data_IF_522616020922
#
_entry.id   IF_522616020922
#
_cell.length_a   1.000
_cell.length_b   1.000
_cell.length_c   1.000
_cell.angle_alpha   90.00
_cell.angle_beta   90.00
_cell.angle_gamma   90.00
#
_symmetry.space_group_name_H-M   'P 1'
#
loop_
_entity.id
_entity.type
_entity.pdbx_description
1 polymer ?
#
# COMPACT_ATOMS: atom_id res chain seq x y z
N UNK A 1 -31.89 12.84 -12.38
CA UNK A 1 -32.11 12.29 -11.34
C UNK A 1 -32.21 11.01 -11.33
N UNK A 2 -30.58 10.02 -11.88
CA UNK A 2 -30.92 8.52 -11.72
C UNK A 2 -30.05 8.47 -10.14
N UNK A 3 -31.02 8.09 -8.81
CA UNK A 3 -30.74 7.34 -7.75
C UNK A 3 -29.62 6.19 -8.25
N UNK A 4 -28.35 6.34 -7.60
CA UNK A 4 -27.49 5.48 -7.73
C UNK A 4 -28.20 4.58 -6.73
N UNK A 5 -28.44 3.17 -6.94
CA UNK A 5 -28.54 2.26 -5.60
C UNK A 5 -27.50 2.17 -5.67
N UNK A 6 -27.17 1.87 -3.80
CA UNK A 6 -26.60 1.43 -3.22
C UNK A 6 -26.29 0.23 -2.93
N UNK A 7 -24.97 -0.40 -4.25
CA UNK A 7 -24.69 -2.00 -3.86
C UNK A 7 -24.47 -2.18 -2.84
N UNK A 8 -25.33 -3.42 -1.85
CA UNK A 8 -25.18 -3.26 -0.39
C UNK A 8 -23.92 -3.85 0.02
N UNK A 9 -23.31 -3.14 0.90
CA UNK A 9 -21.69 -3.68 1.80
C UNK A 9 -22.19 -5.07 2.59
N UNK A 10 -21.41 -5.89 2.45
CA UNK A 10 -21.96 -6.76 3.13
C UNK A 10 -22.42 -7.01 4.44
N UNK A 11 -23.63 -7.87 4.65
CA UNK A 11 -23.98 -7.68 5.55
C UNK A 11 -23.49 -8.82 7.03
N UNK A 12 -23.89 -8.36 8.16
CA UNK A 12 -23.45 -8.71 9.30
C UNK A 12 -22.96 -10.32 8.93
N UNK A 13 -24.36 -11.15 9.01
CA UNK A 13 -23.89 -12.87 9.16
C UNK A 13 -22.60 -12.86 7.59
N UNK A 14 -22.69 -12.46 6.61
CA UNK A 14 -21.95 -12.78 5.48
C UNK A 14 -20.36 -12.22 5.87
N UNK A 15 -20.14 -11.06 7.05
CA UNK A 15 -18.48 -10.66 7.36
C UNK A 15 -18.29 -11.57 8.93
N UNK A 16 -19.52 -12.17 9.32
CA UNK A 16 -18.77 -13.02 10.56
C UNK A 16 -18.68 -14.51 9.99
N UNK A 17 -19.11 -14.94 8.96
CA UNK A 17 -18.72 -16.39 7.89
C UNK A 17 -17.58 -16.34 7.30
N UNK A 18 -16.56 -15.06 7.01
CA UNK A 18 -15.74 -14.48 6.78
C UNK A 18 -14.85 -14.73 7.27
N UNK A 19 -15.28 -13.88 8.45
CA UNK A 19 -14.12 -13.97 9.99
C UNK A 19 -13.76 -15.58 10.14
N UNK A 20 -14.88 -16.30 10.29
CA UNK A 20 -14.88 -18.09 10.69
C UNK A 20 -14.20 -18.39 10.02
N UNK A 21 -14.14 -18.48 8.16
CA UNK A 21 -13.72 -18.92 7.15
C UNK A 21 -11.66 -18.16 7.53
N UNK A 22 -11.51 -17.11 8.15
CA UNK A 22 -10.12 -16.63 8.36
C UNK A 22 -9.83 -17.51 9.27
N UNK A 23 -10.45 -17.59 10.78
CA UNK A 23 -9.99 -18.16 11.55
C UNK A 23 -10.12 -19.59 11.95
N UNK A 24 -10.30 -20.61 11.08
CA UNK A 24 -10.37 -21.70 10.70
C UNK A 24 -9.12 -21.78 9.76
N UNK A 25 -9.30 -21.15 8.70
CA UNK A 25 -7.79 -21.21 8.29
C UNK A 25 -6.21 -20.85 9.28
N UNK A 26 -6.32 -19.50 9.65
CA UNK A 26 -5.32 -19.03 10.63
C UNK A 26 -5.33 -20.67 11.67
N UNK A 27 -6.13 -20.71 11.84
CA UNK A 27 -5.98 -22.06 13.04
C UNK A 27 -5.34 -23.36 12.27
N UNK A 28 -5.92 -24.09 10.96
CA UNK A 28 -5.25 -25.16 9.96
C UNK A 28 -3.63 -24.63 9.68
N UNK A 29 -3.04 -23.53 9.02
CA UNK A 29 -1.84 -22.80 9.42
C UNK A 29 -0.87 -22.64 10.17
N UNK A 30 -1.75 -22.99 11.80
CA UNK A 30 -1.09 -22.86 13.22
C UNK A 30 -0.31 -24.29 13.68
N UNK A 31 -1.21 -25.52 12.46
CA UNK A 31 -0.82 -26.55 13.17
C UNK A 31 0.22 -26.57 11.97
N UNK A 32 0.87 -26.18 11.25
CA UNK A 32 1.77 -26.96 10.10
C UNK A 32 3.04 -26.10 11.06
N UNK A 33 4.18 -27.10 11.22
CA UNK A 33 5.34 -26.73 11.69
C UNK A 33 6.26 -25.19 11.41
N UNK A 34 6.73 -24.32 11.80
CA UNK A 34 7.58 -23.34 12.25
C UNK A 34 7.63 -22.76 10.76
N UNK A 35 7.61 -23.36 9.20
CA UNK A 35 8.62 -23.70 8.09
C UNK A 35 7.25 -22.14 7.95
N UNK A 36 7.76 -21.45 6.43
CA UNK A 36 7.18 -20.08 6.67
C UNK A 36 5.83 -20.31 5.80
N UNK A 37 4.90 -19.89 6.37
CA UNK A 37 3.62 -19.47 5.75
C UNK A 37 3.90 -19.16 4.47
N UNK A 38 3.72 -19.45 3.66
CA UNK A 38 3.82 -19.01 2.22
C UNK A 38 2.79 -18.11 1.83
N UNK A 39 1.65 -18.58 2.17
CA UNK A 39 -0.16 -18.20 1.34
C UNK A 39 0.12 -15.96 1.99
N UNK A 40 -0.51 -16.38 0.55
CA UNK A 40 -0.65 -14.28 0.90
C UNK A 40 -2.25 -14.29 1.95
N UNK A 41 -1.99 -13.33 2.67
CA UNK A 41 -3.16 -12.38 3.16
C UNK A 41 -3.65 -11.50 2.75
N UNK A 42 -4.78 -11.77 2.07
CA UNK A 42 -5.66 -10.91 1.39
C UNK A 42 -6.10 -9.48 2.45
N UNK A 43 -6.14 -8.14 1.80
CA UNK A 43 -6.35 -7.24 2.25
C UNK A 43 -7.49 -6.27 1.43
N UNK A 44 -7.14 -5.86 0.33
CA UNK A 44 -8.20 -5.51 -0.36
C UNK A 44 -7.91 -5.82 -2.22
N UNK A 45 -8.80 -6.25 -2.78
CA UNK A 45 -8.64 -7.04 -4.06
C UNK A 45 -9.46 -5.96 -5.07
N UNK A 46 -9.08 -4.97 -6.25
CA UNK A 46 -9.92 -4.36 -6.88
C UNK A 46 -10.18 -5.27 -8.46
N UNK A 47 -10.65 -6.36 -8.01
CA UNK A 47 -10.81 -7.06 -9.51
C UNK A 47 -12.64 -7.02 -9.39
N UNK A 48 -13.12 -6.98 -8.54
CA UNK A 48 -14.76 -6.80 -8.90
C UNK A 48 -15.02 -5.29 -8.31
N UNK A 49 -16.20 -4.33 -9.21
CA UNK A 49 -16.40 -3.03 -9.37
C UNK A 49 -16.70 -2.85 -7.59
N UNK A 50 -17.46 -3.39 -7.41
CA UNK A 50 -17.84 -3.52 -5.96
C UNK A 50 -16.61 -3.15 -4.69
N UNK A 51 -15.41 -3.40 -5.26
CA UNK A 51 -13.97 -3.14 -4.30
C UNK A 51 -14.23 -1.27 -4.31
N UNK A 52 -14.99 -0.98 -4.94
CA UNK A 52 -14.58 0.37 -4.63
C UNK A 52 -15.89 1.32 -3.61
N UNK A 53 -16.76 0.52 -3.47
CA UNK A 53 -17.53 0.74 -2.60
C UNK A 53 -17.16 0.52 -1.33
N UNK A 54 -15.96 0.03 -1.16
CA UNK A 54 -15.01 -0.39 0.11
C UNK A 54 -14.00 0.64 0.87
N UNK A 55 -13.97 1.37 -0.21
CA UNK A 55 -12.80 2.78 0.21
C UNK A 55 -14.13 4.19 0.40
N UNK A 56 -13.05 5.06 0.50
CA UNK A 56 -13.64 6.72 1.02
C UNK A 56 -12.87 7.27 0.45
N UNK A 57 -13.34 8.16 -0.06
CA UNK A 57 -12.08 9.38 -0.30
C UNK A 57 -11.84 10.33 0.60
N UNK A 58 -10.67 11.19 0.37
CA UNK A 58 -9.88 12.49 1.46
C UNK A 58 -9.56 13.32 0.37
N UNK A 59 -9.84 14.43 0.83
CA UNK A 59 -9.54 15.30 -0.42
C UNK A 59 -9.67 16.63 0.24
N UNK A 60 -8.77 17.88 -0.10
CA UNK A 60 -9.03 19.65 0.70
C UNK A 60 -10.19 19.97 0.75
N UNK A 61 -11.17 19.76 -0.24
CA UNK A 61 -12.83 20.23 -0.70
C UNK A 61 -13.36 21.04 0.89
N UNK A 62 -12.97 19.61 1.80
CA UNK A 62 -14.04 19.98 2.98
C UNK A 62 -13.37 20.97 3.99
N UNK A 63 -11.41 21.44 3.52
CA UNK A 63 -11.18 22.66 4.51
C UNK A 63 -11.44 24.22 3.00
N UNK A 64 -11.98 23.65 2.29
CA UNK A 64 -11.99 24.85 1.26
C UNK A 64 -10.75 24.91 0.23
N UNK A 65 -9.80 23.78 -0.38
CA UNK A 65 -9.19 23.43 -1.34
C UNK A 65 -10.16 23.09 -2.72
N UNK A 66 -9.48 23.40 -3.80
CA UNK A 66 -10.03 23.13 -4.62
C UNK A 66 -9.11 21.68 -5.15
N UNK A 67 -8.71 20.51 -4.73
CA UNK A 67 -7.62 19.78 -5.36
C UNK A 67 -9.12 18.46 -5.97
N UNK A 68 -9.05 17.78 -6.59
CA UNK A 68 -10.21 16.84 -7.13
C UNK A 68 -9.66 15.53 -6.80
N UNK A 69 -10.37 14.65 -6.48
CA UNK A 69 -10.31 13.53 -6.49
C UNK A 69 -11.61 12.33 -7.41
N UNK A 70 -11.23 11.04 -8.07
CA UNK A 70 -11.80 10.29 -8.33
C UNK A 70 -11.37 8.51 -8.20
N UNK A 71 -12.24 7.99 -7.61
CA UNK A 71 -11.68 6.53 -7.89
C UNK A 71 -12.95 5.44 -8.64
N UNK A 72 -12.18 5.06 -9.93
CA UNK A 72 -12.79 4.49 -10.89
C UNK A 72 -12.23 3.12 -10.77
N UNK A 73 -13.49 2.40 -11.65
CA UNK A 73 -12.77 0.26 -11.75
C UNK A 73 -12.75 0.09 -13.16
N UNK A 74 -11.52 -0.23 -13.44
CA UNK A 74 -11.28 -0.69 -14.79
C UNK A 74 -11.83 -2.27 -14.81
N UNK A 75 -12.13 -2.80 -15.87
CA UNK A 75 -12.10 -4.02 -16.05
C UNK A 75 -11.38 -4.79 -16.78
N UNK A 76 -10.91 -5.88 -16.43
CA UNK A 76 -9.24 -6.52 -16.74
C UNK A 76 -9.69 -6.45 -18.00
N UNK A 77 -8.23 -6.35 -19.10
CA UNK A 77 -8.34 -6.36 -20.66
C UNK A 77 -7.33 -7.24 -20.70
N UNK A 78 -6.86 -7.58 -22.25
CA UNK A 78 -6.07 -8.32 -22.90
C UNK A 78 -4.38 -7.84 -22.01
N UNK A 79 -3.86 -6.37 -21.73
CA UNK A 79 -2.47 -6.20 -21.49
C UNK A 79 -3.05 -5.20 -19.81
N UNK A 80 -3.96 -5.38 -19.71
CA UNK A 80 -4.00 -4.93 -17.90
C UNK A 80 -4.63 -5.38 -17.38
N UNK A 81 -4.37 -6.02 -15.71
CA UNK A 81 -5.38 -6.62 -14.81
C UNK A 81 -6.80 -5.54 -14.50
N UNK A 82 -7.72 -6.45 -13.79
CA UNK A 82 -9.18 -5.61 -13.15
C UNK A 82 -8.37 -4.36 -12.01
N UNK A 83 -8.46 -3.16 -11.87
CA UNK A 83 -7.53 -2.45 -11.12
C UNK A 83 -8.40 -1.33 -10.96
N UNK A 84 -8.23 -0.35 -9.81
CA UNK A 84 -9.13 0.80 -9.29
C UNK A 84 -7.77 1.75 -9.59
N UNK A 85 -8.32 2.73 -10.19
CA UNK A 85 -7.84 3.96 -10.51
C UNK A 85 -8.08 4.90 -9.85
N UNK A 86 -7.02 5.58 -8.77
CA UNK A 86 -7.66 7.07 -8.07
C UNK A 86 -6.45 7.83 -9.08
N UNK A 87 -7.54 8.91 -9.16
CA UNK A 87 -6.64 10.00 -10.16
C UNK A 87 -7.75 11.26 -9.74
N UNK A 88 -7.19 12.25 -10.58
CA UNK A 88 -7.76 13.75 -10.02
C UNK A 88 -6.63 14.45 -10.27
N UNK A 89 -6.89 15.89 -9.92
CA UNK A 89 -5.96 17.02 -10.25
C UNK A 89 -5.70 17.68 -8.57
N UNK A 90 -4.67 17.87 -8.24
CA UNK A 90 -4.18 18.67 -7.03
C UNK A 90 -4.19 20.36 -7.48
N UNK A 91 -4.19 20.87 -6.87
CA UNK A 91 -4.40 22.29 -6.75
C UNK A 91 -3.99 22.95 -5.24
N UNK A 92 -2.85 23.85 -5.39
CA UNK A 92 -2.07 24.32 -4.40
C UNK A 92 -2.99 26.01 -3.91
N UNK A 93 -4.18 26.26 -4.71
CA UNK A 93 -4.75 27.74 -4.22
C UNK A 93 -5.24 27.20 -3.24
N UNK A 94 -5.20 28.35 -2.40
CA UNK A 94 -5.98 28.89 -0.79
C UNK A 94 -7.12 29.19 -0.82
N UNK A 95 -7.93 28.81 0.38
CA UNK A 95 -9.40 29.15 0.15
C UNK A 95 -9.35 30.65 0.45
N UNK A 96 -9.51 31.76 -0.19
CA UNK A 96 -10.32 33.00 0.32
C UNK A 96 -10.62 33.48 1.50
N UNK A 97 -11.61 32.56 1.49
CA UNK A 97 -12.74 32.98 2.62
C UNK A 97 -11.97 32.41 4.17
N UNK A 98 -10.75 31.93 4.43
CA UNK A 98 -10.64 30.97 5.43
C UNK A 98 -9.02 31.33 5.43
N UNK A 99 -8.50 32.35 6.12
CA UNK A 99 -7.12 32.57 6.19
C UNK A 99 -6.47 31.51 7.66
N UNK A 100 -6.77 30.86 8.13
CA UNK A 100 -6.82 29.68 9.16
C UNK A 100 -6.54 28.99 7.96
N UNK A 101 -6.47 28.49 7.34
CA UNK A 101 -5.68 27.25 6.39
C UNK A 101 -4.62 27.14 5.97
N UNK A 102 -3.35 26.62 6.87
CA UNK A 102 -2.11 26.96 6.20
C UNK A 102 -1.31 25.92 5.20
N UNK A 103 -2.59 24.65 4.66
CA UNK A 103 -2.01 23.99 3.89
C UNK A 103 -2.70 22.80 2.72
N UNK A 104 -3.05 23.06 1.77
CA UNK A 104 -4.26 22.85 1.17
C UNK A 104 -3.39 21.93 -0.25
N UNK A 105 -3.66 21.22 -0.94
CA UNK A 105 -3.18 20.22 -2.20
C UNK A 105 -2.87 18.85 -1.69
N UNK A 106 -4.06 18.01 -1.33
CA UNK A 106 -3.91 16.71 -0.92
C UNK A 106 -5.17 15.94 -1.52
N UNK A 107 -4.83 14.82 -2.08
CA UNK A 107 -5.57 13.89 -2.53
C UNK A 107 -5.43 12.14 -1.63
N UNK A 108 -6.14 11.83 -1.08
CA UNK A 108 -5.87 10.42 -0.84
C UNK A 108 -7.30 9.80 -0.41
N UNK A 109 -7.66 7.85 -0.31
CA UNK A 109 -8.34 7.16 -0.02
C UNK A 109 -7.56 5.89 0.91
N UNK A 110 -8.75 5.67 1.35
CA UNK A 110 -8.82 4.40 2.67
C UNK A 110 -9.85 4.09 2.46
N UNK A 111 -9.46 2.11 2.54
CA UNK A 111 -10.78 1.35 3.11
C UNK A 111 -11.52 2.06 4.44
N UNK A 112 -13.25 1.38 4.33
CA UNK A 112 -13.92 1.81 5.20
C UNK A 112 -12.89 0.97 6.47
N UNK A 113 -12.88 1.64 7.96
CA UNK A 113 -13.15 0.90 8.77
C UNK A 113 -14.04 -0.61 9.13
N UNK A 114 -13.41 -1.67 9.31
CA UNK A 114 -13.64 -2.81 9.36
C UNK A 114 -15.11 -2.73 10.37
N UNK A 115 -15.98 -3.42 9.74
CA UNK A 115 -17.15 -3.41 10.71
C UNK A 115 -17.07 -4.38 12.04
N UNK A 116 -18.36 -4.40 12.64
CA UNK A 116 -18.42 -5.65 13.80
C UNK A 116 -18.46 -6.86 12.95
N UNK A 117 -18.40 -7.92 13.60
CA UNK A 117 -18.85 -9.11 13.24
C UNK A 117 -19.52 -9.51 14.54
N UNK A 118 -20.05 -11.18 14.43
CA UNK A 118 -20.33 -11.96 15.85
C UNK A 118 -18.66 -12.16 16.78
N UNK A 119 -17.74 -11.84 16.28
CA UNK A 119 -16.23 -12.50 16.59
C UNK A 119 -15.74 -11.22 17.15
N UNK A 120 -16.08 -9.88 17.49
CA UNK A 120 -15.76 -8.58 17.29
C UNK A 120 -15.09 -7.87 16.15
N UNK A 121 -14.79 -7.14 16.46
CA UNK A 121 -14.27 -6.15 15.05
C UNK A 121 -13.53 -6.61 13.92
N UNK A 122 -13.44 -6.88 12.49
CA UNK A 122 -13.04 -7.41 11.96
C UNK A 122 -11.44 -6.72 11.50
N UNK A 123 -10.67 -6.46 12.36
CA UNK A 123 -8.80 -6.38 12.39
C UNK A 123 -8.35 -7.32 11.47
N UNK A 124 -7.43 -6.79 10.71
CA UNK A 124 -6.40 -7.41 10.15
C UNK A 124 -5.18 -7.92 11.03
N UNK A 125 -4.99 -9.09 11.02
CA UNK A 125 -3.70 -9.35 12.03
C UNK A 125 -3.08 -9.80 10.78
N UNK A 126 -1.83 -9.34 10.75
CA UNK A 126 -0.45 -9.24 9.82
C UNK A 126 0.59 -9.66 10.34
N UNK A 127 0.85 -9.94 11.54
CA UNK A 127 1.87 -9.98 12.32
C UNK A 127 3.06 -11.42 12.10
N UNK A 128 2.33 -12.34 11.13
CA UNK A 128 2.89 -13.18 10.62
C UNK A 128 3.53 -13.09 9.41
N UNK A 129 3.42 -12.06 8.97
CA UNK A 129 3.37 -11.10 7.55
C UNK A 129 5.21 -10.30 7.72
N UNK A 130 5.90 -10.08 6.89
CA UNK A 130 7.12 -9.71 6.94
C UNK A 130 7.24 -8.15 5.84
N UNK A 131 5.67 -8.21 4.62
CA UNK A 131 6.00 -7.33 3.95
C UNK A 131 4.27 -7.12 4.26
N UNK A 132 4.33 -5.67 3.28
CA UNK A 132 2.58 -4.95 2.91
C UNK A 132 3.39 -5.66 1.04
N UNK A 133 2.41 -5.99 0.37
CA UNK A 133 2.89 -5.72 -1.03
C UNK A 133 1.60 -5.18 -1.89
N UNK A 134 2.15 -4.48 -2.66
CA UNK A 134 1.06 -3.29 -3.47
C UNK A 134 1.43 -3.71 -5.24
N UNK A 135 0.86 -3.63 -6.01
CA UNK A 135 0.33 -4.26 -6.86
C UNK A 135 0.03 -2.94 -7.62
N UNK A 136 1.05 -2.18 -8.41
CA UNK A 136 0.26 -0.94 -8.81
C UNK A 136 0.98 -0.80 -10.27
N UNK A 137 0.32 0.45 -11.05
CA UNK A 137 1.19 1.35 -11.73
C UNK A 137 1.02 2.66 -11.64
N UNK A 138 1.77 3.40 -11.37
CA UNK A 138 2.03 4.83 -11.06
C UNK A 138 2.59 5.90 -11.55
N UNK A 139 2.23 6.88 -12.26
CA UNK A 139 2.50 8.38 -12.91
C UNK A 139 3.50 8.79 -12.62
N UNK A 140 4.65 8.08 -11.66
CA UNK A 140 5.87 8.99 -11.14
C UNK A 140 5.64 9.84 -10.19
N UNK A 141 4.40 10.26 -9.44
CA UNK A 141 4.32 10.99 -8.46
C UNK A 141 4.57 10.38 -7.24
N UNK A 142 4.94 11.36 -5.92
CA UNK A 142 5.32 10.99 -4.29
C UNK A 142 3.71 10.35 -3.46
N UNK A 143 3.55 8.84 -3.85
CA UNK A 143 2.30 9.02 -3.28
C UNK A 143 2.64 8.10 -1.90
N UNK A 144 1.64 8.14 -0.91
CA UNK A 144 2.34 7.34 0.47
C UNK A 144 0.76 6.49 0.61
N UNK A 145 1.61 4.91 1.20
CA UNK A 145 0.91 4.01 1.80
C UNK A 145 0.70 4.28 3.46
N UNK A 146 -0.37 4.68 3.77
CA UNK A 146 -1.09 4.75 4.96
C UNK A 146 -1.68 4.05 5.30
N UNK A 147 -1.46 3.05 6.81
CA UNK A 147 -1.96 2.25 7.84
C UNK A 147 -2.18 3.11 8.77
N UNK A 148 -3.75 2.59 9.10
CA UNK A 148 -4.42 2.77 10.59
C UNK A 148 -4.90 1.90 11.63
N UNK A 149 -4.38 1.87 12.75
CA UNK A 149 -4.46 0.50 13.49
C UNK A 149 -5.43 1.34 14.62
N UNK A 150 -6.00 -0.01 15.24
CA UNK A 150 -6.88 -0.30 16.34
C UNK A 150 -6.08 0.80 17.73
N UNK A 151 -5.56 1.96 17.63
CA UNK A 151 -4.86 2.69 18.62
C UNK A 151 -5.51 3.09 20.23
N UNK A 152 -5.07 2.38 21.24
CA UNK A 152 -5.42 2.50 22.43
C UNK A 152 -5.55 3.84 23.25
N UNK A 153 -4.59 4.45 22.87
CA UNK A 153 -4.06 5.91 23.13
C UNK A 153 -4.41 6.83 22.56
N UNK A 154 -3.81 6.88 20.81
CA UNK A 154 -4.21 7.46 20.13
C UNK A 154 -4.71 7.40 19.18
N UNK A 155 -6.07 7.42 18.76
CA UNK A 155 -7.00 7.27 17.33
C UNK A 155 -6.70 7.41 16.35
N UNK A 156 -5.88 8.79 16.18
CA UNK A 156 -5.59 9.41 15.10
C UNK A 156 -4.14 8.93 14.58
N UNK A 157 -3.31 8.46 15.28
CA UNK A 157 -2.54 7.96 14.61
C UNK A 157 -2.48 7.43 13.44
N UNK A 158 -1.20 7.44 12.26
CA UNK A 158 -1.58 6.97 11.03
C UNK A 158 0.01 6.36 10.79
N UNK A 159 -0.06 4.91 10.14
CA UNK A 159 2.10 4.88 10.26
C UNK A 159 1.81 4.50 8.40
N UNK A 160 2.82 5.65 8.18
CA UNK A 160 3.12 5.88 7.02
C UNK A 160 3.91 5.43 6.32
N UNK A 161 4.22 5.26 4.92
CA UNK A 161 5.45 4.89 4.35
C UNK A 161 5.37 5.39 2.74
N UNK A 162 6.33 5.45 1.85
CA UNK A 162 6.25 6.55 0.98
C UNK A 162 6.57 5.07 -0.45
N UNK A 163 5.53 5.25 -1.00
CA UNK A 163 5.22 4.23 -1.98
C UNK A 163 6.44 4.55 -2.89
N UNK A 164 7.59 3.95 -3.57
CA UNK A 164 8.40 4.20 -4.31
C UNK A 164 8.39 3.32 -5.68
N UNK A 165 7.38 3.84 -6.71
CA UNK A 165 7.43 3.37 -7.69
C UNK A 165 8.43 3.62 -8.75
N UNK A 166 9.21 2.29 -9.27
CA UNK A 166 10.50 2.17 -9.90
C UNK A 166 10.45 2.37 -11.13
N UNK A 167 9.32 2.11 -11.82
CA UNK A 167 9.03 2.02 -13.40
C UNK A 167 7.61 2.77 -13.54
N UNK A 168 7.65 4.24 -13.54
CA UNK A 168 6.48 4.94 -13.95
C UNK A 168 6.03 4.45 -15.29
N UNK A 169 4.80 4.42 -15.32
CA UNK A 169 3.77 3.69 -16.35
C UNK A 169 3.71 2.42 -17.10
N UNK A 170 4.08 1.42 -15.92
CA UNK A 170 4.48 -0.19 -15.89
C UNK A 170 3.82 -0.64 -14.64
N UNK A 171 3.14 -1.71 -14.60
CA UNK A 171 2.93 -2.57 -13.63
C UNK A 171 3.98 -2.96 -12.70
N UNK A 172 4.28 -2.54 -11.44
CA UNK A 172 5.13 -3.48 -10.50
C UNK A 172 4.74 -3.70 -9.61
N UNK A 173 5.41 -4.58 -8.56
CA UNK A 173 5.22 -4.93 -7.29
C UNK A 173 6.16 -4.45 -6.21
N UNK A 174 5.56 -3.16 -5.14
CA UNK A 174 6.13 -3.10 -4.55
C UNK A 174 6.03 -4.05 -3.26
N UNK A 175 7.26 -3.98 -2.21
CA UNK A 175 6.96 -4.73 -1.14
C UNK A 175 7.73 -3.88 -0.21
N UNK A 176 6.83 -3.75 0.93
CA UNK A 176 7.24 -2.85 1.44
C UNK A 176 7.27 -3.58 3.23
N UNK A 177 8.49 -3.42 3.84
CA UNK A 177 8.23 -4.18 4.78
C UNK A 177 7.76 -3.64 6.33
N UNK A 178 6.65 -3.89 6.84
CA UNK A 178 5.84 -3.63 8.23
C UNK A 178 6.41 -2.51 8.97
N UNK A 179 7.63 -2.91 9.77
CA UNK A 179 8.77 -2.27 10.70
C UNK A 179 9.19 -1.02 9.55
N UNK A 180 8.93 -0.50 8.63
CA UNK A 180 9.67 0.78 7.92
C UNK A 180 8.32 1.78 7.81
N UNK A 181 7.40 1.06 8.28
CA UNK A 181 6.44 2.39 8.54
C UNK A 181 6.60 3.46 9.16
N UNK A 182 6.14 4.37 9.29
CA UNK A 182 6.51 5.54 10.41
C UNK A 182 5.19 6.09 11.04
N UNK A 183 5.29 6.42 12.11
CA UNK A 183 4.22 6.78 12.80
C UNK A 183 4.46 7.94 12.88
N UNK A 184 3.01 9.03 12.37
CA UNK A 184 2.65 10.23 12.26
C UNK A 184 1.56 10.60 12.64
N UNK A 185 1.46 11.85 12.87
CA UNK A 185 0.04 12.27 13.31
C UNK A 185 0.20 14.19 12.88
N UNK A 186 -1.12 13.97 12.27
CA UNK A 186 -1.11 15.50 10.83
C UNK A 186 0.06 15.77 10.27
N UNK A 187 0.78 14.55 9.97
CA UNK A 187 1.97 14.45 8.63
C UNK A 187 3.20 14.71 9.79
N UNK A 188 3.04 14.98 10.83
CA UNK A 188 4.56 15.59 11.87
C UNK A 188 4.87 13.72 12.51
N UNK A 189 6.00 13.57 12.59
CA UNK A 189 6.44 12.58 12.83
C UNK A 189 6.47 12.64 14.54
N UNK A 190 5.76 11.99 15.22
CA UNK A 190 5.50 11.74 16.80
C UNK A 190 6.75 10.75 17.31
N UNK A 191 6.91 11.23 18.06
CA UNK A 191 8.27 10.05 18.95
C UNK A 191 6.97 10.11 20.16
N UNK A 192 7.08 9.00 20.99
CA UNK A 192 7.98 7.86 20.56
C UNK A 192 7.49 6.83 19.73
N UNK A 193 8.34 6.72 18.52
CA UNK A 193 8.10 5.36 17.22
C UNK A 193 7.87 4.62 18.11
N UNK A 194 6.72 3.90 18.85
CA UNK A 194 6.31 2.71 19.14
C UNK A 194 6.08 1.91 17.78
N UNK A 195 6.45 0.59 17.69
CA UNK A 195 5.98 -0.54 16.61
C UNK A 195 4.41 -0.12 16.49
N UNK A 196 4.40 -0.51 15.26
CA UNK A 196 2.62 -0.51 14.86
C UNK A 196 2.07 -2.21 14.93
N UNK A 197 0.78 -1.96 15.58
CA UNK A 197 -0.10 -3.32 16.34
C UNK A 197 -0.50 -3.90 15.36
N UNK A 198 0.38 -5.17 14.59
CA UNK A 198 0.28 -5.71 13.30
C UNK A 198 -1.03 -6.27 13.42
N UNK A 199 -1.44 -6.68 14.52
CA UNK A 199 -2.77 -7.38 14.88
C UNK A 199 -4.06 -6.69 14.56
N UNK A 200 -3.83 -5.31 14.72
CA UNK A 200 -4.77 -4.30 14.80
C UNK A 200 -5.65 -3.29 13.80
N UNK A 201 -4.58 -3.88 12.58
CA UNK A 201 -4.64 -3.02 11.57
C UNK A 201 -6.38 -2.49 11.42
N UNK A 202 -7.20 -1.73 10.87
CA UNK A 202 -8.62 -0.92 10.64
C UNK A 202 -8.83 -0.23 9.12
N UNK A 203 -7.44 -0.09 8.76
CA UNK A 203 -8.07 0.15 7.25
C UNK A 203 -6.48 0.44 6.79
N UNK A 204 -6.52 0.32 5.14
CA UNK A 204 -5.49 0.62 4.55
C UNK A 204 -5.82 1.93 3.32
N UNK A 205 -4.75 2.88 2.84
CA UNK A 205 -5.46 3.77 1.79
C UNK A 205 -3.65 4.19 1.43
N UNK A 206 -4.00 5.10 0.53
CA UNK A 206 -3.22 5.98 -0.41
C UNK A 206 -3.26 6.88 -0.65
N UNK A 207 -2.18 7.45 -0.13
CA UNK A 207 -2.27 9.18 0.01
C UNK A 207 -0.99 10.19 -1.15
N UNK A 208 -1.69 10.92 -1.64
CA UNK A 208 -0.66 11.92 -2.41
C UNK A 208 -1.11 12.90 -1.91
N UNK A 209 0.49 13.86 -1.10
CA UNK A 209 0.80 15.13 -0.63
C UNK A 209 2.37 15.68 -1.03
N UNK A 210 2.44 15.36 -2.16
CA UNK A 210 3.37 15.76 -2.94
C UNK A 210 3.63 17.56 -3.22
N UNK A 211 2.77 18.54 -2.74
CA UNK A 211 2.84 19.54 -3.14
C UNK A 211 2.99 20.19 -4.63
N UNK A 212 2.61 19.33 -5.60
CA UNK A 212 3.05 19.53 -6.75
C UNK A 212 1.33 19.67 -7.90
N UNK A 213 1.28 21.14 -8.19
CA UNK A 213 -0.11 20.79 -8.90
C UNK A 213 0.13 20.19 -10.23
N UNK A 214 -1.29 20.02 -10.55
CA UNK A 214 -1.66 19.11 -11.74
C UNK A 214 -2.12 17.67 -11.69
N UNK A 215 -2.21 17.03 -12.51
CA UNK A 215 -2.92 15.54 -12.73
C UNK A 215 -2.10 14.80 -12.09
N UNK A 216 -3.08 13.69 -11.21
CA UNK A 216 -2.00 12.12 -10.89
C UNK A 216 -3.13 11.04 -11.08
N UNK A 217 -2.47 9.87 -11.31
CA UNK A 217 -3.20 8.82 -12.22
C UNK A 217 -2.20 7.82 -11.02
N UNK A 218 -2.72 7.18 -10.75
CA UNK A 218 -2.47 5.47 -9.65
C UNK A 218 -2.96 4.57 -9.77
N UNK A 219 -2.89 3.38 -10.95
CA UNK A 219 -3.67 2.44 -10.72
C UNK A 219 -3.31 1.52 -10.11
N UNK A 220 -3.74 0.73 -9.22
CA UNK A 220 -4.03 -0.12 -8.13
C UNK A 220 -4.64 -1.42 -8.06
N UNK A 221 -4.62 -2.27 -8.29
CA UNK A 221 -4.66 -4.15 -8.34
C UNK A 221 -5.15 -4.56 -7.82
N UNK A 222 -4.06 -4.68 -6.38
CA UNK A 222 -4.19 -4.98 -5.11
C UNK A 222 -3.37 -5.10 -4.02
N UNK A 223 -3.53 -5.21 -3.02
CA UNK A 223 -2.97 -5.03 -1.59
C UNK A 223 -3.14 -6.41 -0.82
N UNK A 224 -1.68 -6.80 -0.47
CA UNK A 224 -1.89 -8.21 0.33
C UNK A 224 -0.52 -8.29 1.63
N UNK A 225 -0.31 -9.48 2.29
CA UNK A 225 0.97 -9.24 3.17
C UNK A 225 1.14 -10.51 2.85
N UNK A 226 2.17 -10.68 3.04
CA UNK A 226 3.20 -11.62 2.30
C UNK A 226 4.55 -11.79 3.02
N UNK A 227 5.11 -13.35 3.28
CA UNK A 227 6.76 -13.24 3.45
C UNK A 227 7.60 -13.24 2.18
N UNK A 228 6.95 -13.64 1.40
CA UNK A 228 7.93 -13.09 0.03
C UNK A 228 7.01 -13.12 -1.68
N UNK A 229 7.36 -13.32 -2.50
CA UNK A 229 6.57 -13.27 -3.86
C UNK A 229 6.77 -14.86 -4.36
N UNK A 230 5.72 -15.61 -4.77
CA UNK A 230 5.84 -16.32 -5.31
C UNK A 230 6.02 -16.68 -6.70
N UNK A 231 6.53 -17.38 -7.27
CA UNK A 231 6.87 -17.45 -8.60
C UNK A 231 6.36 -16.70 -9.45
N UNK A 232 4.30 -17.13 -9.66
CA UNK A 232 3.63 -16.47 -10.54
C UNK A 232 3.83 -15.13 -10.58
N UNK A 233 3.70 -14.40 -8.83
CA UNK A 233 3.85 -12.80 -8.95
C UNK A 233 5.21 -12.40 -9.16
N UNK A 234 6.12 -12.98 -8.97
CA UNK A 234 7.59 -12.98 -9.73
C UNK A 234 7.60 -12.78 -10.97
N UNK A 235 6.85 -13.90 -11.67
CA UNK A 235 7.09 -13.89 -13.11
C UNK A 235 5.92 -12.54 -13.91
N UNK A 236 5.13 -12.04 -13.29
CA UNK A 236 4.46 -10.74 -13.45
C UNK A 236 5.16 -9.79 -13.05
N UNK A 237 6.08 -9.81 -12.15
CA UNK A 237 7.09 -8.54 -12.09
C UNK A 237 8.21 -8.95 -13.14
N UNK A 238 8.31 -9.86 -13.63
CA UNK A 238 9.55 -10.37 -14.32
C UNK A 238 9.38 -9.77 -15.83
N UNK A 239 8.70 -8.87 -16.42
CA UNK A 239 9.20 -8.10 -17.27
C UNK A 239 10.73 -7.45 -16.90
N UNK A 240 11.61 -8.04 -16.48
CA UNK A 240 12.83 -7.84 -15.71
C UNK A 240 13.02 -7.68 -13.71
N UNK A 241 13.12 -9.09 -13.25
CA UNK A 241 13.38 -9.15 -11.90
C UNK A 241 14.65 -8.71 -11.18
N UNK A 242 15.73 -8.24 -12.26
CA UNK A 242 17.09 -7.98 -11.79
C UNK A 242 17.23 -7.04 -10.57
N UNK A 243 16.09 -6.63 -9.86
CA UNK A 243 16.45 -5.42 -8.54
C UNK A 243 15.29 -6.08 -7.71
N UNK A 244 14.44 -6.94 -7.89
CA UNK A 244 13.28 -6.91 -6.43
C UNK A 244 14.43 -7.38 -5.03
N UNK A 245 15.47 -7.97 -4.88
CA UNK A 245 16.03 -8.64 -4.27
C UNK A 245 17.15 -7.27 -3.59
N UNK A 246 16.55 -6.30 -3.55
CA UNK A 246 18.17 -5.12 -2.97
C UNK A 246 18.23 -4.33 -1.95
N UNK A 247 18.66 -4.58 -0.81
CA UNK A 247 18.25 -3.94 0.38
C UNK A 247 18.86 -2.47 0.17
N UNK A 248 18.13 -1.86 1.10
CA UNK A 248 17.98 0.01 1.19
C UNK A 248 19.22 0.54 1.53
N UNK A 249 20.50 -0.31 2.02
CA UNK A 249 21.30 0.06 2.08
C UNK A 249 22.75 0.34 0.95
N UNK A 250 21.95 -0.81 -0.18
CA UNK A 250 22.86 -0.47 -1.31
C UNK A 250 22.09 0.61 -1.76
N UNK A 251 21.03 1.27 -2.29
CA UNK A 251 20.60 2.15 -2.23
C UNK A 251 21.28 3.68 -2.15
N UNK A 252 20.90 3.79 -0.91
CA UNK A 252 21.69 5.18 -0.41
C UNK A 252 23.34 5.02 -0.50
N UNK A 253 24.22 4.05 -0.80
CA UNK A 253 25.40 3.69 -0.99
C UNK A 253 25.76 4.30 -2.89
N UNK A 254 24.82 3.75 -3.87
CA UNK A 254 24.44 4.26 -4.79
C UNK A 254 24.47 5.65 -5.50
N UNK A 255 23.38 6.27 -4.15
CA UNK A 255 22.90 7.31 -4.64
C UNK A 255 23.95 8.50 -4.31
N UNK A 256 24.48 8.47 -3.15
CA UNK A 256 25.54 8.62 -2.83
C UNK A 256 26.72 8.95 -3.67
N UNK A 257 27.18 8.02 -4.44
CA UNK A 257 28.19 7.38 -5.56
C UNK A 257 27.95 7.92 -6.70
N UNK A 258 26.58 8.48 -7.26
CA UNK A 258 26.55 8.63 -8.45
C UNK A 258 26.51 7.90 -9.75
N UNK A 259 27.20 6.11 -9.17
CA UNK A 259 27.00 5.53 -10.20
C UNK A 259 25.59 4.49 -10.44
N UNK A 260 25.38 3.69 -11.78
CA UNK A 260 24.31 3.09 -12.11
C UNK A 260 24.46 1.87 -11.38
N UNK A 261 23.13 1.45 -11.10
CA UNK A 261 22.79 0.42 -10.28
C UNK A 261 23.35 -0.88 -10.82
N UNK A 262 23.78 -1.34 -12.16
CA UNK A 262 24.09 -1.64 -12.80
C UNK A 262 25.84 -2.29 -12.72
N UNK A 263 26.23 -1.14 -12.48
CA UNK A 263 27.96 -1.52 -12.26
C UNK A 263 28.54 -1.57 -10.73
N UNK A 264 27.24 -1.41 -10.03
CA UNK A 264 27.33 -1.96 -8.62
C UNK A 264 27.20 -2.67 -8.33
N UNK A 265 26.32 -3.92 -9.26
CA UNK A 265 25.90 -5.31 -9.43
C UNK A 265 27.32 -6.15 -9.85
N UNK A 266 27.71 -5.48 -11.26
CA UNK A 266 28.85 -5.98 -11.56
C UNK A 266 30.25 -6.09 -11.20
N UNK A 267 30.35 -5.20 -9.92
CA UNK A 267 31.66 -4.91 -9.27
C UNK A 267 31.65 -5.87 -8.22
N UNK A 268 30.37 -6.26 -7.52
CA UNK A 268 30.04 -7.31 -7.09
C UNK A 268 30.10 -8.96 -7.35
N UNK A 269 29.88 -9.12 -8.44
CA UNK A 269 29.79 -10.43 -9.23
C UNK A 269 31.18 -10.75 -9.39
N UNK A 270 32.20 -9.73 -10.37
CA UNK A 270 33.24 -10.06 -10.20
C UNK A 270 34.16 -10.17 -8.98
N UNK A 271 33.66 -9.43 -7.33
CA UNK A 271 34.33 -9.31 -6.58
C UNK A 271 34.38 -10.77 -5.92
N UNK A 272 33.38 -11.31 -6.28
CA UNK A 272 32.75 -12.77 -5.52
C UNK A 272 33.67 -13.78 -6.19
N UNK A 273 33.74 -13.69 -7.56
CA UNK A 273 34.20 -14.60 -8.53
C UNK A 273 36.14 -14.72 -8.54
N UNK A 274 36.17 -13.40 -8.11
CA UNK A 274 37.93 -13.23 -7.97
C UNK A 274 38.09 -13.96 -6.19
N UNK A 275 37.31 -13.55 -5.48
CA UNK A 275 37.20 -14.36 -4.15
C UNK A 275 37.42 -15.76 -4.22
N UNK A 276 36.48 -16.70 -5.33
CA UNK A 276 36.19 -17.72 -5.31
C UNK A 276 37.99 -18.09 -6.60
N UNK A 277 37.94 -17.63 -7.01
CA UNK A 277 39.68 -18.06 -8.12
C UNK A 277 41.11 -18.32 -6.86
N UNK A 278 40.75 -17.24 -5.79
CA UNK A 278 41.28 -17.12 -4.85
C UNK A 278 41.64 -18.39 -3.59
N UNK A 279 40.43 -19.06 -3.63
CA UNK A 279 40.11 -19.84 -2.67
C UNK A 279 40.12 -21.30 -2.92
N UNK A 280 40.95 -21.50 -4.56
CA UNK A 280 41.14 -22.81 -5.13
C UNK A 280 42.60 -22.68 -5.38
#
# INVERSE_FOLDING_TARGET
MQCTRPLYAKGFFSRSLEQAKLFTKAVGDRGESLTSIHTPYEMIYFHDPDSITECKTLVDEHIGGESTIDLTHEKATATEPAHMRFHGNISLKLPEKKEKVIRTGYAAWRTWDRKMTLFGRALWDVERYKYIALRVKSDGRKYFVNIMVDAPIIPTDIHQHRLFARRPGQWETILIRWKDFVRTNHGQSVEPQSDMMLQKITSVGIGLTDRVPGPYNLCIERIWSTNGLNEEEVDQDDRDVSHVMIPRREWDAAWLKGISLKDVQKQKLEGVQQKQKTAA
#
